data_IF_981743919681
#
_entry.id   IF_981743919681
#
_cell.length_a   1.000
_cell.length_b   1.000
_cell.length_c   1.000
_cell.angle_alpha   90.00
_cell.angle_beta   90.00
_cell.angle_gamma   90.00
#
_symmetry.space_group_name_H-M   'P 1'
#
loop_
_entity.id
_entity.type
_entity.pdbx_description
1 polymer ?
#
# COMPACT_ATOMS: atom_id res chain seq x y z
N UNK A 1 -0.64 13.55 -12.74
CA UNK A 1 1.12 13.35 -11.78
C UNK A 1 1.73 14.04 -12.75
N UNK A 2 2.36 14.83 -11.90
CA UNK A 2 3.20 15.92 -12.27
C UNK A 2 5.18 15.20 -12.50
N UNK A 3 5.38 14.16 -11.72
CA UNK A 3 6.72 13.50 -11.48
C UNK A 3 6.32 12.17 -11.48
N UNK A 4 7.05 10.80 -12.20
CA UNK A 4 6.56 9.33 -11.70
C UNK A 4 8.02 8.99 -11.58
N UNK A 5 8.88 9.71 -10.78
CA UNK A 5 10.01 9.42 -10.37
C UNK A 5 9.83 8.31 -9.41
N UNK A 6 8.64 8.47 -8.56
CA UNK A 6 8.58 7.54 -7.05
C UNK A 6 7.51 5.97 -7.61
N UNK A 7 7.12 5.90 -9.17
CA UNK A 7 6.30 5.30 -9.52
C UNK A 7 7.62 4.47 -9.88
N UNK A 8 8.48 5.13 -11.20
CA UNK A 8 9.24 4.63 -12.11
C UNK A 8 10.28 3.71 -10.62
N UNK A 9 10.55 4.06 -9.69
CA UNK A 9 11.63 3.67 -8.67
C UNK A 9 10.86 1.98 -7.72
N UNK A 10 9.53 2.07 -7.93
CA UNK A 10 9.14 0.51 -7.48
C UNK A 10 8.83 -0.35 -8.87
N UNK A 11 8.93 -0.32 -9.92
CA UNK A 11 9.13 -1.14 -11.07
C UNK A 11 9.43 -2.62 -11.14
N UNK A 12 10.76 -2.00 -10.52
CA UNK A 12 11.94 -2.74 -10.77
C UNK A 12 11.62 -4.29 -9.49
N UNK A 13 10.63 -3.86 -8.83
CA UNK A 13 10.54 -4.39 -7.64
C UNK A 13 9.48 -5.68 -8.25
N UNK A 14 8.44 -4.83 -8.39
CA UNK A 14 7.37 -5.29 -9.30
C UNK A 14 7.43 -6.06 -9.87
N UNK A 15 8.29 -5.85 -10.99
CA UNK A 15 8.85 -7.03 -12.22
C UNK A 15 9.20 -8.38 -11.83
N UNK A 16 10.03 -7.98 -10.78
CA UNK A 16 10.81 -9.04 -10.10
C UNK A 16 10.19 -10.30 -9.74
N UNK A 17 9.16 -9.40 -8.81
CA UNK A 17 8.15 -10.55 -8.07
C UNK A 17 7.39 -11.29 -9.31
N UNK A 18 6.98 -10.39 -10.61
CA UNK A 18 6.09 -10.97 -11.09
C UNK A 18 7.27 -12.16 -12.03
N UNK A 19 8.14 -11.37 -12.52
CA UNK A 19 8.98 -12.95 -13.08
C UNK A 19 9.57 -14.00 -12.40
N UNK A 20 9.14 -13.87 -11.17
CA UNK A 20 10.04 -14.92 -10.17
C UNK A 20 8.82 -15.48 -9.84
N UNK A 21 7.56 -15.71 -10.72
CA UNK A 21 6.73 -16.78 -10.19
C UNK A 21 5.52 -15.87 -9.33
N UNK A 22 6.04 -15.12 -8.74
CA UNK A 22 4.53 -14.09 -7.97
C UNK A 22 3.12 -13.98 -8.89
N UNK A 23 2.06 -14.92 -7.95
CA UNK A 23 0.62 -15.13 -8.10
C UNK A 23 0.13 -13.91 -8.44
N UNK A 24 0.18 -12.54 -7.48
CA UNK A 24 -0.34 -11.35 -7.83
C UNK A 24 0.84 -10.41 -6.55
N UNK A 25 0.53 -9.23 -7.34
CA UNK A 25 1.11 -8.34 -6.05
C UNK A 25 -0.22 -6.95 -6.15
N UNK A 26 -0.34 -7.12 -4.05
CA UNK A 26 -0.74 -6.35 -3.92
C UNK A 26 0.03 -4.85 -3.40
N UNK A 27 0.08 -3.60 -3.82
CA UNK A 27 0.41 -2.75 -3.90
C UNK A 27 -0.71 -1.66 -2.69
N UNK A 28 0.15 -1.32 -1.69
CA UNK A 28 -0.26 -0.67 -0.78
C UNK A 28 0.56 1.01 -0.43
N UNK A 29 -0.37 1.81 -0.64
CA UNK A 29 0.70 3.15 -0.69
C UNK A 29 -0.66 4.31 -0.24
N UNK A 30 0.31 5.39 0.22
CA UNK A 30 -0.67 6.54 0.24
C UNK A 30 -0.11 8.11 -0.50
N UNK A 31 -1.25 8.95 -0.75
CA UNK A 31 -1.00 10.04 -1.52
C UNK A 31 -1.49 11.14 -0.43
N UNK A 32 -0.35 12.30 -0.21
CA UNK A 32 -1.32 12.83 0.73
C UNK A 32 -1.29 13.74 2.09
N UNK A 33 -2.18 14.07 2.50
CA UNK A 33 -2.60 13.66 4.16
C UNK A 33 -4.07 14.08 3.87
N UNK A 34 -4.59 13.18 3.90
CA UNK A 34 -5.76 13.17 3.81
C UNK A 34 -6.32 13.00 5.25
N UNK A 35 -5.89 12.69 6.42
CA UNK A 35 -6.13 12.60 8.55
C UNK A 35 -6.84 11.82 8.48
N UNK A 36 -7.19 10.36 7.74
CA UNK A 36 -8.36 9.66 7.88
C UNK A 36 -9.19 9.66 7.97
N UNK A 37 -9.78 10.54 6.94
CA UNK A 37 -10.63 10.68 5.98
C UNK A 37 -10.33 10.62 4.44
N UNK A 38 -12.12 10.16 3.68
CA UNK A 38 -12.01 9.88 2.76
C UNK A 38 -11.81 11.00 1.64
N UNK A 39 -10.68 11.60 0.70
CA UNK A 39 -10.96 12.63 -0.17
C UNK A 39 -10.75 12.46 -1.79
N UNK A 40 -11.64 12.74 -2.22
CA UNK A 40 -11.34 12.40 -3.97
C UNK A 40 -10.15 12.89 -4.52
N UNK A 41 -9.34 13.87 -3.92
CA UNK A 41 -8.22 14.53 -4.39
C UNK A 41 -6.98 13.52 -3.89
N UNK A 42 -6.71 12.98 -2.95
CA UNK A 42 -5.82 12.55 -2.60
C UNK A 42 -5.91 10.55 -3.35
N UNK A 43 -7.22 10.26 -4.09
CA UNK A 43 -7.69 8.93 -4.94
C UNK A 43 -6.38 8.62 -5.06
N UNK A 44 -5.84 7.04 -5.08
CA UNK A 44 -4.58 6.22 -5.68
C UNK A 44 -5.18 6.39 -7.49
N UNK A 45 -6.80 6.64 -8.29
CA UNK A 45 -6.99 6.43 -9.25
C UNK A 45 -5.81 7.16 -10.37
N UNK A 46 -5.40 7.65 -10.34
CA UNK A 46 -4.34 8.83 -10.81
C UNK A 46 -3.56 8.01 -11.48
N UNK A 47 -2.66 7.05 -9.88
CA UNK A 47 -1.24 6.09 -9.80
C UNK A 47 -1.56 5.02 -10.18
N UNK A 48 -2.76 4.63 -10.14
CA UNK A 48 -3.07 3.35 -10.93
C UNK A 48 -2.95 3.21 -12.58
N UNK A 49 -3.33 4.25 -13.23
CA UNK A 49 -3.56 4.74 -14.34
C UNK A 49 -1.76 4.56 -14.84
N UNK A 50 -1.07 5.76 -14.14
CA UNK A 50 0.26 5.54 -14.26
C UNK A 50 1.15 4.00 -14.43
N UNK A 51 0.89 3.56 -13.02
CA UNK A 51 1.61 2.23 -12.96
C UNK A 51 0.92 1.10 -14.08
N UNK A 52 -0.50 1.07 -14.41
CA UNK A 52 -0.79 0.31 -15.80
C UNK A 52 -0.09 0.39 -16.94
N UNK A 53 -0.07 2.01 -17.05
CA UNK A 53 0.67 2.41 -18.36
C UNK A 53 2.38 2.00 -18.69
N UNK A 54 3.17 2.42 -17.72
CA UNK A 54 4.83 1.88 -17.18
C UNK A 54 5.07 0.32 -16.85
N UNK A 55 4.15 -0.53 -16.50
CA UNK A 55 3.95 -1.49 -16.32
C UNK A 55 3.62 -2.57 -17.36
N UNK A 56 3.10 -1.91 -18.36
CA UNK A 56 2.18 -2.61 -19.67
C UNK A 56 1.37 -3.15 -19.36
N UNK A 57 0.91 -3.61 -18.16
CA UNK A 57 -0.66 -4.37 -17.55
C UNK A 57 -0.93 -3.88 -17.28
N UNK A 58 -2.34 -4.43 -17.10
CA UNK A 58 -4.06 -4.28 -16.41
C UNK A 58 -3.59 -4.10 -14.61
N UNK A 59 -3.89 -2.83 -14.32
CA UNK A 59 -4.25 -2.58 -12.46
C UNK A 59 -5.06 -2.68 -11.96
N UNK A 60 -5.29 -3.73 -11.22
CA UNK A 60 -7.47 -3.23 -10.24
C UNK A 60 -6.75 -2.39 -9.59
N UNK A 61 -7.71 -1.60 -9.62
CA UNK A 61 -7.47 -0.47 -8.64
C UNK A 61 -8.93 -0.96 -7.99
N UNK A 62 -8.72 -1.14 -6.36
CA UNK A 62 -9.50 -1.33 -5.40
C UNK A 62 -10.20 -0.23 -4.92
N UNK A 63 -11.41 0.32 -4.43
CA UNK A 63 -12.06 1.06 -4.00
C UNK A 63 -11.80 1.67 -2.54
N UNK A 64 -10.62 0.94 -1.66
CA UNK A 64 -10.62 0.50 -0.38
C UNK A 64 -9.54 -0.12 -0.04
N UNK A 65 -8.97 -0.14 1.37
CA UNK A 65 -7.62 -0.61 1.65
C UNK A 65 -8.06 -2.15 2.18
N UNK A 66 -9.16 -2.03 3.18
CA UNK A 66 -9.12 -3.37 3.77
C UNK A 66 -10.62 -3.96 3.96
N UNK A 67 -11.50 -5.07 4.10
CA UNK A 67 -12.43 -5.12 4.13
C UNK A 67 -12.64 -6.43 2.88
N UNK A 68 -14.17 -6.99 3.00
CA UNK A 68 -14.42 -7.88 2.26
C UNK A 68 -14.15 -8.23 0.99
N UNK A 69 -14.48 -6.72 -0.10
CA UNK A 69 -14.28 -6.68 -0.78
C UNK A 69 -13.19 -6.81 -1.68
N UNK A 70 -12.23 -6.53 -0.87
CA UNK A 70 -10.52 -6.27 -0.85
C UNK A 70 -9.75 -7.27 -0.68
N UNK A 71 -10.54 -8.74 0.79
CA UNK A 71 -9.85 -9.41 0.77
C UNK A 71 -10.43 -10.13 0.03
N UNK A 72 -11.60 -10.54 -0.99
CA UNK A 72 -12.15 -11.42 -1.96
C UNK A 72 -11.13 -11.41 -3.16
N UNK A 73 -10.78 -10.18 -3.41
CA UNK A 73 -10.18 -9.62 -4.79
C UNK A 73 -8.94 -10.23 -4.94
N UNK A 74 -8.13 -10.04 -3.06
CA UNK A 74 -6.35 -10.77 -2.89
C UNK A 74 -6.98 -12.52 -2.73
N UNK A 75 -7.50 -13.09 -2.38
CA UNK A 75 -7.46 -14.37 -1.90
C UNK A 75 -7.24 -15.40 -3.10
N UNK A 76 -7.59 -15.20 -4.03
CA UNK A 76 -6.79 -16.58 -5.05
C UNK A 76 -7.12 -15.71 -7.06
N UNK A 77 -6.56 -14.79 -7.03
CA UNK A 77 -6.89 -13.71 -8.16
C UNK A 77 -5.85 -14.69 -9.22
N UNK A 78 -6.30 -14.28 -10.78
CA UNK A 78 -5.31 -14.92 -11.96
C UNK A 78 -3.93 -14.59 -11.72
N UNK A 79 -2.80 -16.01 -12.16
CA UNK A 79 -1.66 -15.21 -12.12
C UNK A 79 -1.30 -14.01 -13.02
N UNK A 80 -0.24 -13.02 -12.27
CA UNK A 80 0.44 -12.13 -13.12
C UNK A 80 -0.70 -10.83 -12.87
N UNK A 81 -1.54 -11.15 -11.60
CA UNK A 81 -2.44 -9.88 -11.54
C UNK A 81 -1.91 -8.62 -10.74
N UNK A 82 -2.05 -7.71 -10.84
CA UNK A 82 -1.34 -6.27 -9.90
C UNK A 82 -2.91 -5.62 -9.73
N UNK A 83 -2.76 -5.64 -8.29
CA UNK A 83 -4.20 -5.15 -7.48
C UNK A 83 -3.19 -3.96 -7.03
N UNK A 84 -3.78 -2.58 -6.74
CA UNK A 84 -3.54 -1.33 -6.33
C UNK A 84 -4.46 -1.16 -5.35
N UNK A 85 -4.64 -1.08 -4.23
CA UNK A 85 -5.33 -0.39 -2.87
C UNK A 85 -5.58 1.23 -3.21
N UNK A 86 -6.60 1.56 -2.52
CA UNK A 86 -6.76 3.17 -1.89
C UNK A 86 -5.83 3.16 -1.12
N UNK A 87 -6.10 4.84 -1.38
CA UNK A 87 -4.96 5.47 -0.19
C UNK A 87 -5.41 5.09 1.27
N UNK A 88 -3.94 4.03 1.80
CA UNK A 88 -4.29 3.98 3.19
C UNK A 88 -3.91 4.90 4.13
N UNK A 89 -3.93 5.79 4.02
CA UNK A 89 -4.26 7.26 5.02
C UNK A 89 -5.59 7.89 5.01
N UNK A 90 -6.50 6.93 4.28
CA UNK A 90 -8.01 7.25 4.59
C UNK A 90 -8.45 6.32 5.64
N UNK A 91 -7.72 5.44 6.30
CA UNK A 91 -7.73 5.28 7.40
C UNK A 91 -6.99 5.75 8.67
N UNK A 92 -7.54 6.20 9.62
CA UNK A 92 -6.69 7.29 10.80
C UNK A 92 -6.05 5.74 11.52
N UNK A 93 -6.08 4.56 11.31
CA UNK A 93 -5.29 3.20 11.64
C UNK A 93 -4.20 3.42 10.70
N UNK A 94 -3.77 3.72 9.89
CA UNK A 94 -2.35 3.55 9.27
C UNK A 94 -1.43 4.45 9.73
N UNK A 95 -1.86 5.79 10.43
CA UNK A 95 -0.88 6.62 11.10
C UNK A 95 -1.15 6.50 12.86
N UNK A 96 -2.61 6.01 12.78
CA UNK A 96 -2.58 5.94 14.50
C UNK A 96 -3.39 7.03 14.85
N UNK A 97 -3.28 8.27 14.09
CA UNK A 97 -3.62 9.78 14.76
C UNK A 97 -4.05 10.55 13.69
N UNK A 98 -5.26 11.47 13.14
CA UNK A 98 -5.70 12.19 12.29
C UNK A 98 -6.01 13.50 12.94
N UNK A 99 -6.89 13.98 12.12
CA UNK A 99 -7.58 15.52 12.36
C UNK A 99 -9.21 15.58 12.15
N UNK A 100 -10.27 16.32 12.80
CA UNK A 100 -11.31 16.29 12.39
C UNK A 100 -11.06 18.03 11.21
N UNK A 101 -12.36 17.58 10.91
CA UNK A 101 -12.67 18.80 10.04
C UNK A 101 -12.41 20.35 11.03
N UNK A 102 -12.59 20.01 12.19
CA UNK A 102 -12.09 21.82 13.05
C UNK A 102 -10.85 21.71 13.00
N UNK A 103 -9.93 20.40 12.57
CA UNK A 103 -8.31 20.76 12.76
C UNK A 103 -8.00 20.16 14.37
N UNK A 104 -8.99 19.66 15.46
CA UNK A 104 -8.66 18.62 16.26
C UNK A 104 -7.91 17.40 16.04
N UNK A 105 -7.35 16.97 17.27
CA UNK A 105 -6.23 15.53 17.04
C UNK A 105 -6.90 14.69 17.48
N UNK A 106 -7.08 13.55 16.57
CA UNK A 106 -7.95 12.50 16.97
C UNK A 106 -6.36 11.35 16.92
N UNK A 107 -7.02 10.07 17.62
CA UNK A 107 -5.76 9.16 17.93
C UNK A 107 -6.74 7.49 17.74
N UNK A 108 -6.47 7.19 16.73
CA UNK A 108 -6.96 5.71 16.67
C UNK A 108 -7.08 5.03 17.87
N UNK A 109 -8.15 4.16 17.87
CA UNK A 109 -8.05 3.06 18.38
C UNK A 109 -7.19 1.90 18.66
N UNK A 110 -6.30 1.32 19.27
CA UNK A 110 -5.14 0.52 19.34
C UNK A 110 -6.02 -0.87 18.81
N UNK A 111 -7.18 -1.14 19.17
CA UNK A 111 -7.71 -2.82 18.55
C UNK A 111 -7.98 -2.00 17.69
N UNK A 112 -8.99 -0.94 17.06
CA UNK A 112 -9.35 -0.86 15.43
C UNK A 112 -7.28 -1.03 14.65
N UNK A 113 -6.11 -0.06 14.90
CA UNK A 113 -5.30 -0.79 14.68
C UNK A 113 -4.90 -2.05 14.30
N UNK A 114 -5.01 -2.75 15.43
CA UNK A 114 -4.83 -4.14 15.53
C UNK A 114 -5.46 -4.73 13.85
N UNK A 115 -6.83 -4.53 14.07
CA UNK A 115 -8.02 -5.27 12.84
C UNK A 115 -7.60 -4.64 11.86
N UNK A 116 -6.99 -3.56 11.90
CA UNK A 116 -6.43 -2.79 10.09
C UNK A 116 -5.60 -3.19 10.11
N UNK A 117 -4.58 -3.69 10.72
CA UNK A 117 -3.23 -4.62 10.11
C UNK A 117 -3.27 -5.78 10.09
N UNK A 118 -4.27 -6.71 10.69
CA UNK A 118 -4.90 -7.82 10.49
C UNK A 118 -5.42 -8.18 8.97
N UNK A 119 -6.24 -7.39 8.94
CA UNK A 119 -7.20 -7.00 7.48
C UNK A 119 -5.97 -6.87 6.52
N UNK A 120 -4.80 -6.08 6.86
CA UNK A 120 -3.07 -5.89 5.64
C UNK A 120 -2.84 -7.27 5.13
N UNK A 121 -2.70 -7.90 6.48
CA UNK A 121 -2.17 -9.35 6.49
C UNK A 121 -2.66 -10.31 5.56
N UNK A 122 -3.70 -9.94 5.49
CA UNK A 122 -4.74 -11.07 4.53
C UNK A 122 -4.74 -11.08 3.11
N UNK A 123 -4.58 -10.24 3.00
CA UNK A 123 -4.20 -9.75 1.31
C UNK A 123 -2.63 -10.11 0.36
N UNK A 124 -2.00 -10.16 1.18
CA UNK A 124 -0.65 -11.52 0.82
C UNK A 124 0.31 -12.20 1.37
N UNK A 125 0.69 -12.88 0.83
CA UNK A 125 1.44 -14.14 1.84
C UNK A 125 3.02 -14.12 2.20
N UNK A 126 3.36 -12.63 1.49
CA UNK A 126 4.77 -12.32 1.67
C UNK A 126 4.79 -10.87 2.09
N UNK A 127 5.33 -10.07 2.63
CA UNK A 127 5.21 -8.81 3.19
C UNK A 127 7.01 -7.90 2.48
N UNK A 128 6.65 -6.75 1.70
CA UNK A 128 7.76 -6.71 0.81
C UNK A 128 7.97 -4.90 1.65
N UNK A 129 8.49 -4.47 2.02
CA UNK A 129 8.82 -3.09 2.11
C UNK A 129 9.79 -2.35 1.21
N UNK A 130 9.23 -1.36 0.04
CA UNK A 130 10.05 -1.23 -0.90
C UNK A 130 9.90 1.05 -0.76
N UNK A 131 9.52 1.63 0.60
CA UNK A 131 8.72 2.68 0.64
C UNK A 131 9.98 3.19 1.75
N UNK A 132 11.30 3.59 1.33
CA UNK A 132 12.67 4.27 2.54
C UNK A 132 11.81 5.58 3.08
N UNK A 133 11.14 6.10 1.99
CA UNK A 133 10.75 7.60 2.49
C UNK A 133 9.42 8.02 3.75
N UNK A 134 9.19 6.59 3.81
CA UNK A 134 8.60 6.06 5.07
C UNK A 134 8.45 5.58 6.38
N UNK A 135 9.74 5.13 5.77
CA UNK A 135 10.15 4.02 6.33
C UNK A 135 10.79 4.13 8.07
N UNK A 136 10.99 5.50 8.43
CA UNK A 136 11.26 5.88 9.87
C UNK A 136 9.76 6.33 10.61
N UNK A 137 9.06 5.48 10.40
CA UNK A 137 7.07 5.62 10.93
C UNK A 137 7.19 4.55 11.29
N UNK A 138 6.43 4.27 12.19
CA UNK A 138 5.51 2.80 13.04
C UNK A 138 4.13 2.92 12.23
N UNK A 139 3.77 3.44 11.63
CA UNK A 139 2.54 3.26 10.40
C UNK A 139 2.37 1.65 10.34
N UNK A 140 1.10 1.38 10.18
CA UNK A 140 0.60 0.35 10.07
C UNK A 140 0.83 -0.45 8.85
N UNK A 141 1.17 -0.10 7.69
CA UNK A 141 1.82 -0.68 6.56
C UNK A 141 3.06 -0.94 6.53
N UNK A 142 3.56 0.08 7.54
CA UNK A 142 5.17 -0.43 7.32
C UNK A 142 5.96 -0.92 7.97
N UNK A 143 5.08 -1.69 9.64
CA UNK A 143 5.54 -2.51 9.78
C UNK A 143 5.90 -3.96 9.95
N UNK A 144 4.70 -4.58 8.95
CA UNK A 144 4.55 -5.53 8.41
C UNK A 144 3.92 -6.89 9.35
N UNK A 145 2.97 -6.17 9.89
CA UNK A 145 2.07 -6.88 11.20
C UNK A 145 1.73 -7.88 10.52
N UNK A 146 1.40 -9.19 11.19
CA UNK A 146 0.68 -10.40 11.15
C UNK A 146 1.48 -11.19 9.89
N UNK A 147 2.57 -10.53 9.11
CA UNK A 147 3.51 -11.16 7.84
C UNK A 147 4.60 -12.33 8.46
N UNK A 148 4.30 -13.70 8.28
CA UNK A 148 5.99 -14.42 8.80
C UNK A 148 6.83 -14.18 7.66
N UNK A 149 7.05 -13.57 6.70
CA UNK A 149 7.90 -13.40 5.77
C UNK A 149 8.19 -11.92 5.17
N UNK A 150 9.19 -11.14 5.56
CA UNK A 150 9.25 -9.95 5.54
C UNK A 150 10.47 -9.47 4.59
N UNK A 151 10.33 -8.71 3.49
CA UNK A 151 11.64 -8.42 2.73
C UNK A 151 11.84 -7.17 2.39
N UNK A 152 12.99 -6.34 1.92
CA UNK A 152 13.32 -5.37 1.50
C UNK A 152 12.23 -5.49 0.22
N UNK A 153 12.01 -4.26 -0.40
CA UNK A 153 12.21 -4.13 -2.32
C UNK A 153 13.51 -3.60 -2.59
N UNK A 154 14.09 -3.29 -3.72
CA UNK A 154 15.04 -3.16 -4.44
C UNK A 154 15.39 -1.39 -4.30
N UNK A 155 13.96 -0.42 -3.81
CA UNK A 155 14.42 0.95 -3.32
C UNK A 155 14.88 0.69 -1.99
N UNK A 156 14.04 0.38 -1.13
CA UNK A 156 14.89 0.04 0.55
C UNK A 156 15.92 -0.46 0.48
N UNK A 157 16.20 -1.66 -0.29
CA UNK A 157 17.52 -2.31 0.00
C UNK A 157 18.78 -1.80 -0.97
N UNK A 158 18.72 -0.70 -2.10
CA UNK A 158 19.82 0.13 -2.38
C UNK A 158 20.02 1.33 -1.18
N UNK A 159 18.98 1.94 0.03
CA UNK A 159 18.89 2.86 0.55
C UNK A 159 20.10 2.28 2.03
N UNK A 160 19.62 1.19 2.23
CA UNK A 160 20.33 0.38 3.36
C UNK A 160 21.48 -0.21 2.86
N UNK A 161 22.00 -0.06 1.66
CA UNK A 161 23.54 -0.69 1.42
C UNK A 161 24.38 0.24 1.10
N UNK A 162 23.59 1.91 0.99
CA UNK A 162 24.48 2.83 1.10
C UNK A 162 24.73 3.65 2.33
#
# INVERSE_FOLDING_TARGET
>A
ITNTQRIDAALPTIQYALDNGAKSIVLCSHLGRPNGEFNDKFSMAPVAKVVEEKLGRPVKLMKDVVGKEVEEACANPEPGTVILLENSRFYIEEEGKGKDADGNKLKADPEKVKDFRASIAKLADIYCSDAFGTAHRAHSSMVGDGFDTKCSGFLLAKELDA
#
